data_IF_235347079017
#
_entry.id   IF_235347079017
#
_cell.length_a   1.000
_cell.length_b   1.000
_cell.length_c   1.000
_cell.angle_alpha   90.00
_cell.angle_beta   90.00
_cell.angle_gamma   90.00
#
_symmetry.space_group_name_H-M   'P 1'
#
loop_
_entity.id
_entity.type
_entity.pdbx_description
1 polymer ?
#
# COMPACT_ATOMS: atom_id res chain seq x y z
N UNK A 1 -9.83 54.82 -4.60
CA UNK A 1 -9.22 53.14 -4.86
C UNK A 1 -9.86 52.92 -3.96
N UNK A 2 -11.80 51.62 -3.99
CA UNK A 2 -11.91 51.23 -2.89
C UNK A 2 -11.66 49.89 -2.85
N UNK A 3 -11.74 49.62 -1.24
CA UNK A 3 -11.35 48.22 -0.58
C UNK A 3 -12.04 47.20 -1.37
N UNK A 4 -11.50 46.48 -2.26
CA UNK A 4 -12.27 44.87 -2.56
C UNK A 4 -12.11 44.07 -1.18
N UNK A 5 -13.38 43.68 -0.63
CA UNK A 5 -13.72 42.31 0.31
C UNK A 5 -14.08 41.71 -0.62
N UNK A 6 -12.90 40.19 -0.50
CA UNK A 6 -13.17 38.51 -0.54
C UNK A 6 -12.51 37.89 0.20
N UNK A 7 -13.08 36.89 0.51
CA UNK A 7 -12.69 36.00 1.63
C UNK A 7 -12.74 34.83 1.13
N UNK A 8 -12.07 33.68 0.97
CA UNK A 8 -12.24 32.73 0.74
C UNK A 8 -11.91 31.38 1.91
N UNK A 9 -13.30 30.97 2.24
CA UNK A 9 -12.86 29.34 3.63
C UNK A 9 -13.06 27.96 2.81
N UNK A 10 -11.64 27.25 2.82
CA UNK A 10 -11.49 25.89 2.58
C UNK A 10 -12.72 25.18 3.60
N UNK A 11 -13.49 24.51 3.15
CA UNK A 11 -14.65 23.86 4.32
C UNK A 11 -13.72 22.55 4.34
N UNK A 12 -14.24 21.70 2.94
CA UNK A 12 -13.48 19.85 3.13
C UNK A 12 -12.19 20.19 1.89
N UNK A 13 -11.75 19.26 1.61
CA UNK A 13 -10.68 19.08 0.20
C UNK A 13 -11.57 19.51 -0.88
N UNK A 14 -11.33 19.94 -1.84
CA UNK A 14 -11.91 19.90 -3.29
C UNK A 14 -12.82 21.09 -2.61
N UNK A 15 -13.15 21.90 -1.45
CA UNK A 15 -14.50 22.71 -1.74
C UNK A 15 -14.25 23.93 -0.88
N UNK A 16 -14.68 24.93 -1.73
CA UNK A 16 -14.45 26.26 -1.02
C UNK A 16 -15.50 26.92 -1.59
N UNK A 17 -15.82 28.03 -0.26
CA UNK A 17 -16.99 29.28 -0.59
C UNK A 17 -16.02 30.37 -0.66
N UNK A 18 -16.58 30.95 -1.18
CA UNK A 18 -16.05 32.45 -1.93
C UNK A 18 -17.17 33.14 -1.16
N UNK A 19 -16.80 34.64 -0.32
CA UNK A 19 -17.41 35.38 -0.50
C UNK A 19 -16.97 36.56 -0.92
N UNK A 20 -17.48 37.66 -1.53
CA UNK A 20 -17.39 38.79 -1.95
C UNK A 20 -18.11 39.70 -1.72
N UNK A 21 -18.15 41.41 -2.25
CA UNK A 21 -19.34 42.02 -2.17
C UNK A 21 -20.43 41.86 -3.40
N UNK A 22 -20.16 41.51 -4.27
CA UNK A 22 -21.15 40.89 -5.54
C UNK A 22 -21.87 39.60 -5.28
N UNK A 23 -21.52 38.43 -3.69
CA UNK A 23 -22.58 37.69 -3.49
C UNK A 23 -21.05 36.43 -3.14
N UNK A 24 -22.16 35.35 -2.85
CA UNK A 24 -21.10 34.11 -2.10
C UNK A 24 -20.84 32.94 -3.41
N UNK A 25 -19.85 32.29 -3.83
CA UNK A 25 -19.67 31.37 -4.91
C UNK A 25 -19.26 30.11 -4.26
N UNK A 26 -19.03 28.83 -4.71
CA UNK A 26 -19.23 27.63 -3.94
C UNK A 26 -18.15 27.03 -5.46
N UNK A 27 -16.58 27.03 -5.09
CA UNK A 27 -15.80 25.72 -6.07
C UNK A 27 -15.72 24.72 -5.43
N UNK A 28 -16.09 23.92 -6.18
CA UNK A 28 -16.15 22.42 -6.40
C UNK A 28 -15.27 21.63 -6.97
N UNK A 29 -14.13 20.90 -6.46
CA UNK A 29 -13.20 20.11 -7.40
C UNK A 29 -12.29 20.45 -7.25
N UNK A 30 -11.00 19.30 -7.43
CA UNK A 30 -9.29 19.99 -7.46
C UNK A 30 -8.67 21.30 -7.99
N UNK A 31 -7.69 21.39 -8.26
CA UNK A 31 -7.12 22.52 -8.89
C UNK A 31 -6.86 22.03 -10.17
N UNK A 32 -7.09 23.01 -11.14
CA UNK A 32 -7.22 22.03 -12.38
C UNK A 32 -8.35 21.49 -13.41
N UNK A 33 -9.82 21.01 -12.46
CA UNK A 33 -10.65 20.73 -12.30
C UNK A 33 -11.59 21.06 -11.98
N UNK A 34 -12.30 22.15 -11.71
CA UNK A 34 -13.40 22.97 -10.91
C UNK A 34 -14.04 23.41 -11.47
N UNK A 35 -15.40 23.45 -10.35
CA UNK A 35 -16.62 24.30 -10.92
C UNK A 35 -16.80 25.25 -10.11
N UNK A 36 -17.10 26.41 -10.61
CA UNK A 36 -17.28 27.71 -9.54
C UNK A 36 -19.14 28.05 -10.11
N UNK A 37 -19.94 27.95 -8.66
CA UNK A 37 -21.48 28.19 -8.57
C UNK A 37 -21.09 29.52 -8.18
N UNK A 38 -22.39 30.59 -8.96
CA UNK A 38 -22.34 31.67 -8.08
C UNK A 38 -23.56 32.90 -8.92
N UNK A 39 -23.37 33.63 -8.23
CA UNK A 39 -24.74 34.84 -8.59
C UNK A 39 -24.81 35.14 -10.26
N UNK A 40 -23.42 35.22 -10.50
CA UNK A 40 -22.72 35.45 -12.39
C UNK A 40 -23.39 34.67 -13.09
N UNK A 41 -23.50 33.07 -12.57
CA UNK A 41 -23.20 31.69 -13.56
C UNK A 41 -21.89 30.83 -12.89
N UNK A 42 -22.43 29.67 -13.53
CA UNK A 42 -21.74 28.49 -13.32
C UNK A 42 -20.62 28.78 -14.46
N UNK A 43 -19.40 28.19 -13.67
CA UNK A 43 -17.96 28.37 -14.56
C UNK A 43 -17.65 27.02 -14.39
N UNK A 44 -17.41 26.53 -15.41
CA UNK A 44 -16.09 25.04 -15.39
C UNK A 44 -15.02 25.62 -15.39
N UNK A 45 -13.70 25.39 -14.83
CA UNK A 45 -12.71 25.57 -14.93
C UNK A 45 -11.80 24.68 -14.84
N UNK A 46 -11.38 24.34 -16.03
CA UNK A 46 -10.43 23.07 -16.11
C UNK A 46 -8.65 23.77 -16.53
N UNK A 47 -7.61 23.69 -16.08
CA UNK A 47 -6.17 23.35 -16.28
C UNK A 47 -5.11 22.82 -15.62
N UNK A 48 -3.51 22.89 -16.47
CA UNK A 48 -2.94 22.27 -16.21
C UNK A 48 -2.35 22.75 -15.00
N UNK A 49 -2.24 22.13 -13.72
CA UNK A 49 -1.22 22.47 -12.67
C UNK A 49 0.41 22.60 -13.38
N UNK A 50 0.41 23.49 -12.50
CA UNK A 50 1.67 24.41 -12.05
C UNK A 50 2.07 24.80 -13.89
N UNK A 51 1.63 24.76 -14.87
CA UNK A 51 1.59 25.98 -16.14
C UNK A 51 1.38 27.10 -16.05
N UNK A 52 0.18 27.21 -15.19
CA UNK A 52 0.17 29.04 -15.42
C UNK A 52 -1.56 28.61 -16.56
N UNK A 53 -1.27 27.63 -17.41
CA UNK A 53 -2.76 27.79 -18.74
C UNK A 53 -3.79 27.38 -17.79
N UNK A 54 -4.71 28.04 -17.80
CA UNK A 54 -6.88 27.43 -17.69
C UNK A 54 -7.41 27.96 -18.42
N UNK A 55 -8.09 27.52 -18.79
CA UNK A 55 -9.45 27.54 -19.53
C UNK A 55 -11.00 27.32 -18.71
N UNK A 56 -11.42 28.52 -18.54
CA UNK A 56 -12.83 29.11 -18.37
C UNK A 56 -13.93 28.91 -18.96
N UNK A 57 -14.72 27.98 -19.08
CA UNK A 57 -16.41 27.45 -19.86
C UNK A 57 -17.42 28.25 -18.85
N UNK A 58 -18.02 29.18 -19.33
CA UNK A 58 -19.30 28.88 -18.59
C UNK A 58 -20.45 28.29 -19.37
N UNK A 59 -20.92 27.30 -18.11
CA UNK A 59 -21.77 25.97 -18.30
C UNK A 59 -22.89 26.64 -18.30
N UNK A 60 -23.30 27.24 -17.30
CA UNK A 60 -24.68 27.89 -16.75
C UNK A 60 -24.82 29.68 -16.33
N UNK A 61 -26.05 30.05 -16.43
CA UNK A 61 -26.61 31.42 -15.96
C UNK A 61 -26.62 32.29 -16.92
N UNK A 62 -27.74 33.37 -16.42
CA UNK A 62 -27.67 33.98 -17.68
C UNK A 62 -27.11 35.45 -17.43
N UNK A 63 -26.94 36.15 -18.90
CA UNK A 63 -26.50 37.30 -19.14
C UNK A 63 -27.97 38.36 -18.90
N UNK A 64 -27.94 39.64 -17.93
CA UNK A 64 -28.75 40.33 -18.44
C UNK A 64 -28.94 41.61 -19.46
N UNK A 65 -29.45 40.80 -20.33
CA UNK A 65 -29.18 41.55 -21.17
C UNK A 65 -30.34 42.73 -21.92
N UNK A 66 -30.56 43.78 -21.44
CA UNK A 66 -31.68 44.63 -21.59
C UNK A 66 -31.89 44.80 -23.23
N UNK A 67 -33.40 44.14 -23.25
CA UNK A 67 -34.45 44.22 -24.40
C UNK A 67 -35.77 44.36 -23.97
N UNK A 68 -36.23 46.02 -24.11
CA UNK A 68 -37.16 45.88 -24.03
C UNK A 68 -38.05 45.19 -25.17
N UNK A 69 -38.85 44.34 -24.44
CA UNK A 69 -39.95 43.56 -25.09
C UNK A 69 -40.88 43.22 -24.47
N UNK A 70 -42.04 44.13 -24.63
CA UNK A 70 -43.01 43.80 -24.17
C UNK A 70 -44.20 42.29 -24.75
N UNK A 71 -44.07 41.61 -23.16
CA UNK A 71 -45.29 40.74 -23.32
C UNK A 71 -45.59 40.76 -21.99
N UNK A 72 -46.81 40.95 -21.79
CA UNK A 72 -47.71 39.96 -20.94
C UNK A 72 -47.63 38.86 -20.75
N UNK A 73 -47.11 38.35 -20.34
CA UNK A 73 -46.85 36.57 -20.23
C UNK A 73 -46.71 36.30 -18.79
N UNK A 74 -47.93 35.72 -18.22
CA UNK A 74 -48.04 34.90 -16.94
C UNK A 74 -46.62 33.95 -16.62
N UNK A 75 -45.50 34.61 -15.85
CA UNK A 75 -44.23 33.58 -15.40
C UNK A 75 -44.91 33.49 -14.45
N UNK A 76 -44.70 31.71 -13.97
CA UNK A 76 -45.20 31.61 -12.36
C UNK A 76 -43.90 31.85 -11.63
N UNK A 77 -44.58 33.34 -11.10
CA UNK A 77 -43.86 33.82 -10.04
C UNK A 77 -43.96 33.24 -7.96
N UNK A 78 -42.75 33.80 -7.81
CA UNK A 78 -42.97 32.60 -6.16
C UNK A 78 -44.01 33.11 -5.77
N UNK A 79 -44.94 32.89 -4.91
CA UNK A 79 -45.94 33.34 -3.79
C UNK A 79 -45.06 34.50 -3.11
N UNK A 80 -45.66 35.79 -3.23
CA UNK A 80 -45.21 37.03 -2.72
C UNK A 80 -44.80 36.78 -0.92
N UNK A 81 -45.67 36.21 -0.26
CA UNK A 81 -45.89 35.75 1.06
C UNK A 81 -44.99 34.81 1.19
N UNK A 82 -44.42 33.93 0.98
CA UNK A 82 -43.02 32.85 0.97
C UNK A 82 -41.87 33.31 0.59
N UNK A 83 -42.06 33.97 -0.47
CA UNK A 83 -40.65 35.15 -0.72
C UNK A 83 -40.26 35.91 0.35
N UNK A 84 -41.33 36.88 1.43
CA UNK A 84 -41.08 37.39 2.46
C UNK A 84 -40.87 36.48 3.39
N UNK A 85 -41.22 34.94 3.75
CA UNK A 85 -41.18 34.34 4.90
C UNK A 85 -39.59 34.07 4.52
N UNK A 86 -38.84 33.53 2.76
CA UNK A 86 -38.13 33.40 3.28
C UNK A 86 -36.72 34.24 3.14
N UNK A 87 -36.98 35.39 2.91
CA UNK A 87 -35.83 36.62 3.74
C UNK A 87 -35.74 36.68 5.07
N UNK A 88 -37.13 35.92 5.72
CA UNK A 88 -36.64 36.55 7.30
C UNK A 88 -36.03 35.10 7.96
N UNK A 89 -35.52 34.05 7.22
CA UNK A 89 -35.05 32.82 7.83
C UNK A 89 -33.91 32.41 6.91
N UNK A 90 -33.22 33.34 6.09
CA UNK A 90 -32.45 32.89 5.41
C UNK A 90 -31.15 33.79 6.20
N UNK A 91 -30.20 32.52 5.97
CA UNK A 91 -30.05 31.19 5.35
C UNK A 91 -30.92 30.04 5.19
N UNK A 92 -31.32 29.40 4.81
CA UNK A 92 -32.09 28.76 4.91
C UNK A 92 -31.07 26.76 5.03
N UNK A 93 -30.95 26.63 5.80
CA UNK A 93 -30.21 25.44 6.14
C UNK A 93 -31.16 24.06 5.88
N UNK A 94 -31.12 22.90 4.95
CA UNK A 94 -31.00 21.49 5.17
C UNK A 94 -29.90 20.69 5.74
N UNK A 95 -30.69 20.37 6.91
CA UNK A 95 -29.70 18.97 7.27
C UNK A 95 -30.29 17.71 7.86
N UNK A 96 -29.74 16.62 7.90
CA UNK A 96 -30.01 15.18 7.76
C UNK A 96 -29.00 14.95 9.25
N UNK A 97 -29.78 14.38 10.25
CA UNK A 97 -29.77 13.79 11.66
C UNK A 97 -28.61 12.55 11.39
N UNK A 98 -28.61 12.03 12.67
CA UNK A 98 -27.89 10.54 12.09
C UNK A 98 -28.95 9.50 12.69
N UNK A 99 -30.33 9.71 12.31
CA UNK A 99 -31.67 9.01 12.30
C UNK A 99 -31.93 9.35 10.90
N UNK A 100 -31.78 9.65 9.76
CA UNK A 100 -32.12 10.26 8.56
C UNK A 100 -33.06 10.72 8.48
N UNK A 101 -33.78 12.10 9.73
CA UNK A 101 -34.49 12.77 9.86
C UNK A 101 -34.53 14.19 8.95
N UNK A 102 -34.41 14.56 8.11
CA UNK A 102 -34.15 16.09 7.70
C UNK A 102 -35.18 17.03 8.47
N UNK A 103 -33.92 17.70 8.82
CA UNK A 103 -34.86 19.17 9.28
C UNK A 103 -34.09 20.34 8.40
N UNK A 104 -35.04 21.20 8.50
CA UNK A 104 -34.98 22.69 7.69
C UNK A 104 -34.64 23.81 8.88
N UNK A 105 -33.76 24.44 9.29
CA UNK A 105 -32.83 25.54 9.84
C UNK A 105 -32.79 26.50 9.27
N UNK A 106 -33.37 27.67 10.32
CA UNK A 106 -32.57 29.04 10.16
C UNK A 106 -30.84 29.86 10.17
N UNK A 107 -31.16 31.08 9.58
CA UNK A 107 -29.99 31.86 10.37
C UNK A 107 -29.47 31.42 11.48
N UNK A 108 -30.39 31.52 13.08
CA UNK A 108 -29.87 31.15 14.25
C UNK A 108 -29.86 29.60 14.48
N UNK A 109 -30.36 28.99 13.38
CA UNK A 109 -30.11 27.58 14.05
C UNK A 109 -31.36 27.06 14.18
N UNK A 110 -32.60 27.74 14.57
CA UNK A 110 -33.54 27.32 15.09
C UNK A 110 -34.36 26.47 13.73
N UNK A 111 -34.93 25.32 14.39
CA UNK A 111 -35.93 24.96 13.38
C UNK A 111 -37.00 25.68 12.61
N UNK A 112 -37.56 25.59 11.47
CA UNK A 112 -38.20 26.27 10.46
C UNK A 112 -39.54 24.83 10.96
N UNK A 113 -40.69 25.48 11.80
CA UNK A 113 -42.02 24.51 12.15
C UNK A 113 -43.35 25.24 11.43
N UNK A 114 -43.07 26.48 10.18
CA UNK A 114 -43.73 27.44 9.76
C UNK A 114 -44.33 26.33 8.69
N UNK A 115 -45.83 25.41 8.60
CA UNK A 115 -46.42 24.74 7.53
C UNK A 115 -46.36 25.13 6.22
N UNK A 116 -46.55 26.33 6.43
CA UNK A 116 -46.95 26.86 5.16
C UNK A 116 -45.83 26.98 4.21
N UNK A 117 -44.87 27.69 4.61
CA UNK A 117 -43.18 27.96 4.06
C UNK A 117 -42.93 26.30 4.16
N UNK A 118 -42.90 25.43 4.77
CA UNK A 118 -41.82 24.03 4.70
C UNK A 118 -42.85 23.54 3.56
N UNK A 119 -44.13 23.95 3.27
CA UNK A 119 -44.96 23.18 2.18
C UNK A 119 -44.42 23.71 0.56
N UNK A 120 -44.46 24.86 0.36
CA UNK A 120 -43.72 25.37 -0.75
C UNK A 120 -42.45 25.39 -0.84
N UNK A 121 -41.61 25.02 0.10
CA UNK A 121 -40.06 25.04 0.05
C UNK A 121 -39.69 23.84 -0.18
N UNK A 122 -40.66 22.75 0.16
CA UNK A 122 -40.31 20.92 -0.18
C UNK A 122 -40.89 20.84 -1.71
N UNK A 123 -41.49 21.54 -2.12
CA UNK A 123 -42.42 21.61 -3.96
C UNK A 123 -41.04 22.07 -4.49
N UNK A 124 -40.30 22.78 -3.88
CA UNK A 124 -39.46 23.29 -5.28
C UNK A 124 -38.51 22.54 -5.92
N UNK A 125 -37.63 22.74 -7.24
CA UNK A 125 -36.91 21.86 -7.37
C UNK A 125 -35.85 21.70 -7.09
N UNK A 126 -35.14 22.70 -6.28
CA UNK A 126 -34.05 22.96 -5.93
C UNK A 126 -33.62 22.31 -4.05
N UNK A 127 -34.80 22.64 -3.50
CA UNK A 127 -35.30 22.12 -2.26
C UNK A 127 -35.05 20.02 -2.47
N UNK A 128 -35.49 19.44 -3.92
CA UNK A 128 -35.66 18.24 -4.08
C UNK A 128 -34.38 17.88 -4.59
N UNK A 129 -33.57 18.08 -5.17
CA UNK A 129 -32.12 18.66 -5.49
C UNK A 129 -31.21 18.39 -4.20
N UNK A 130 -31.31 18.63 -3.50
CA UNK A 130 -30.46 19.29 -2.35
C UNK A 130 -30.74 18.38 -1.64
N UNK A 131 -32.34 17.94 -1.21
CA UNK A 131 -32.18 16.71 -0.37
C UNK A 131 -31.83 15.86 -0.59
N UNK A 132 -32.07 15.18 -1.92
CA UNK A 132 -31.28 14.11 -2.75
C UNK A 132 -29.99 14.09 -2.76
N UNK A 133 -29.21 14.97 -2.92
CA UNK A 133 -27.70 15.38 -2.74
C UNK A 133 -27.10 14.83 -1.30
N UNK A 134 -28.09 15.38 -0.02
CA UNK A 134 -27.53 15.37 1.18
C UNK A 134 -28.29 13.65 1.62
N UNK A 135 -29.10 12.92 0.99
CA UNK A 135 -29.52 11.84 1.38
C UNK A 135 -28.05 10.81 1.00
N UNK A 136 -27.93 11.21 -0.11
CA UNK A 136 -26.75 10.32 -1.00
C UNK A 136 -25.19 10.48 -0.31
N UNK A 137 -24.99 11.77 -0.12
CA UNK A 137 -24.35 12.17 1.06
C UNK A 137 -23.95 11.35 2.41
N UNK A 138 -24.75 11.46 3.17
CA UNK A 138 -25.37 10.81 4.16
C UNK A 138 -25.36 9.27 3.73
N UNK A 139 -25.86 8.56 3.15
CA UNK A 139 -25.73 7.41 2.47
C UNK A 139 -24.41 6.73 2.37
N UNK A 140 -23.37 7.72 1.54
CA UNK A 140 -22.36 7.15 1.49
C UNK A 140 -21.18 7.24 2.82
N UNK A 141 -21.39 8.18 3.82
CA UNK A 141 -20.69 8.52 4.39
C UNK A 141 -21.17 7.31 5.71
N UNK A 142 -22.71 6.81 5.98
CA UNK A 142 -22.91 5.61 6.94
C UNK A 142 -22.55 4.41 6.20
N UNK A 143 -21.97 4.40 4.80
CA UNK A 143 -21.16 3.26 4.37
C UNK A 143 -19.94 2.88 4.71
N UNK A 144 -19.70 4.04 4.64
CA UNK A 144 -17.89 4.29 5.02
C UNK A 144 -17.41 4.12 6.57
N UNK A 145 -18.91 4.60 7.44
CA UNK A 145 -18.25 4.40 8.85
C UNK A 145 -18.44 2.91 8.90
N UNK A 146 -19.42 1.94 8.24
CA UNK A 146 -19.83 0.25 8.50
C UNK A 146 -18.65 -0.37 7.86
N UNK A 147 -17.81 0.32 6.78
CA UNK A 147 -16.94 -0.70 6.48
C UNK A 147 -15.59 -0.36 7.15
N UNK A 148 -15.21 0.87 7.40
CA UNK A 148 -14.41 1.13 8.02
C UNK A 148 -14.67 0.09 9.78
N UNK A 149 -15.59 0.03 10.29
CA UNK A 149 -15.40 -0.65 11.62
C UNK A 149 -16.02 -1.73 11.39
N UNK A 150 -16.42 -2.49 10.06
CA UNK A 150 -16.36 -3.88 10.10
C UNK A 150 -14.70 -4.29 9.58
N UNK A 151 -13.82 -3.21 9.35
CA UNK A 151 -12.88 -3.97 8.56
C UNK A 151 -11.81 -3.81 9.86
N UNK A 152 -11.91 -2.42 10.94
CA UNK A 152 -10.89 -2.69 12.06
C UNK A 152 -11.22 -3.63 13.05
N UNK A 153 -12.71 -4.26 13.42
CA UNK A 153 -12.65 -5.41 13.80
C UNK A 153 -11.95 -6.87 12.79
N UNK A 154 -12.89 -6.70 11.68
CA UNK A 154 -11.82 -7.92 11.08
C UNK A 154 -10.13 -8.23 11.09
N UNK A 155 -9.55 -6.74 11.49
CA UNK A 155 -7.96 -7.18 11.77
C UNK A 155 -7.79 -7.78 12.87
N UNK A 156 -8.97 -7.36 13.63
CA UNK A 156 -8.91 -7.96 15.23
C UNK A 156 -9.07 -9.26 15.68
N UNK A 157 -9.81 -10.08 14.81
CA UNK A 157 -10.53 -11.24 14.73
C UNK A 157 -9.95 -12.19 14.14
N UNK A 158 -9.18 -11.45 12.42
CA UNK A 158 -8.92 -12.07 11.42
C UNK A 158 -6.76 -11.90 12.03
N UNK A 159 -6.72 -11.62 13.21
CA UNK A 159 -5.52 -11.64 13.28
C UNK A 159 -4.48 -12.64 13.06
N UNK A 160 -5.09 -13.91 12.81
CA UNK A 160 -4.09 -15.15 12.49
C UNK A 160 -3.62 -15.15 10.66
N UNK A 161 -4.41 -14.39 10.22
CA UNK A 161 -4.39 -13.62 8.82
C UNK A 161 -2.80 -12.89 8.50
N UNK A 162 -2.00 -12.44 9.43
CA UNK A 162 -0.70 -12.15 9.72
C UNK A 162 0.45 -13.54 9.92
N UNK A 163 -0.23 -14.24 10.03
CA UNK A 163 0.51 -15.88 10.50
C UNK A 163 1.29 -16.36 8.87
N UNK A 164 2.60 -16.65 9.38
CA UNK A 164 3.63 -16.49 8.27
C UNK A 164 2.93 -18.29 7.52
N UNK A 165 3.56 -18.66 6.68
CA UNK A 165 3.87 -20.11 5.50
C UNK A 165 5.10 -20.34 6.02
N UNK A 166 4.72 -21.93 7.04
CA UNK A 166 5.70 -22.62 7.64
C UNK A 166 5.94 -23.92 6.50
N UNK A 167 8.00 -23.40 6.09
CA UNK A 167 8.06 -24.45 4.80
C UNK A 167 8.77 -25.67 5.28
N UNK A 168 8.98 -26.86 5.20
CA UNK A 168 9.76 -27.83 5.52
C UNK A 168 11.13 -27.87 5.50
N UNK A 169 11.25 -28.84 6.11
CA UNK A 169 13.22 -28.85 5.98
C UNK A 169 13.39 -29.01 4.86
N UNK A 170 12.74 -30.42 3.71
CA UNK A 170 13.08 -30.33 2.02
C UNK A 170 12.91 -28.74 1.53
N UNK A 171 12.21 -28.28 1.97
CA UNK A 171 11.96 -27.06 0.94
C UNK A 171 13.20 -25.75 1.47
N UNK A 172 13.76 -26.44 2.62
CA UNK A 172 15.25 -25.10 2.78
C UNK A 172 16.54 -26.04 2.12
N UNK A 173 16.39 -27.41 2.22
CA UNK A 173 17.33 -28.35 1.77
C UNK A 173 17.56 -27.97 0.10
N UNK A 174 16.14 -28.12 -0.89
CA UNK A 174 15.64 -27.47 -2.28
C UNK A 174 16.76 -25.95 -2.36
N UNK A 175 15.90 -25.05 -1.56
CA UNK A 175 16.15 -23.62 -1.74
C UNK A 175 18.08 -23.69 -1.50
N UNK A 176 18.79 -23.83 -0.68
CA UNK A 176 20.12 -24.31 -0.42
C UNK A 176 20.67 -24.81 -1.91
N UNK A 177 20.50 -26.38 -2.31
CA UNK A 177 20.28 -26.59 -3.36
C UNK A 177 20.66 -26.25 -4.59
N UNK A 178 19.61 -24.90 -4.95
CA UNK A 178 19.36 -23.79 -5.57
C UNK A 178 20.00 -22.84 -6.07
N UNK A 179 20.67 -22.24 -4.45
CA UNK A 179 21.30 -21.17 -5.09
C UNK A 179 22.40 -20.92 -6.07
N UNK A 180 22.55 -20.00 -6.93
CA UNK A 180 22.96 -19.84 -8.04
C UNK A 180 24.35 -19.56 -8.04
N UNK A 181 24.97 -20.44 -8.57
CA UNK A 181 26.61 -20.23 -9.30
C UNK A 181 26.90 -19.35 -10.11
N UNK A 182 27.19 -18.49 -10.15
CA UNK A 182 27.45 -17.21 -10.88
C UNK A 182 28.62 -17.13 -11.79
N UNK A 183 29.05 -16.89 -13.12
CA UNK A 183 30.27 -17.00 -13.35
C UNK A 183 30.47 -15.40 -14.86
N UNK A 184 31.39 -15.10 -14.62
CA UNK A 184 31.11 -13.59 -15.13
C UNK A 184 31.10 -14.51 -17.00
N UNK A 185 30.83 -13.36 -17.70
CA UNK A 185 30.99 -13.92 -19.14
C UNK A 185 31.54 -13.07 -20.01
N UNK A 186 32.62 -13.22 -20.47
CA UNK A 186 33.75 -12.30 -20.99
C UNK A 186 33.55 -11.58 -22.31
N UNK A 187 33.31 -10.37 -22.61
CA UNK A 187 33.08 -9.82 -23.92
C UNK A 187 33.91 -10.33 -24.90
N UNK A 188 33.52 -10.20 -26.22
CA UNK A 188 34.45 -10.57 -27.34
C UNK A 188 35.15 -9.68 -27.83
N UNK A 189 36.20 -9.71 -28.48
CA UNK A 189 37.10 -8.56 -28.80
C UNK A 189 36.14 -7.75 -30.29
N UNK A 190 36.08 -6.52 -30.65
CA UNK A 190 35.18 -6.27 -31.68
C UNK A 190 35.72 -5.72 -32.52
N UNK A 191 37.26 -5.31 -32.92
CA UNK A 191 38.03 -4.82 -34.10
C UNK A 191 38.40 -6.10 -34.63
N UNK A 192 37.85 -5.94 -36.13
CA UNK A 192 38.34 -6.51 -37.45
C UNK A 192 39.85 -6.79 -37.33
N UNK A 193 40.33 -7.92 -37.67
CA UNK A 193 42.09 -8.12 -37.64
C UNK A 193 42.25 -7.10 -39.16
N UNK A 194 43.06 -6.62 -39.51
CA UNK A 194 43.52 -5.48 -40.60
C UNK A 194 43.93 -6.56 -42.06
N UNK A 195 43.35 -6.41 -42.94
CA UNK A 195 42.97 -6.99 -44.14
C UNK A 195 44.18 -6.47 -45.28
N UNK A 196 45.37 -7.90 -45.43
CA UNK A 196 45.92 -7.14 -46.56
C UNK A 196 45.51 -6.73 -47.56
N UNK A 197 44.46 -7.17 -48.10
CA UNK A 197 43.85 -6.74 -49.42
C UNK A 197 43.45 -5.10 -49.21
N UNK A 198 42.99 -4.84 -47.79
CA UNK A 198 42.45 -3.28 -47.79
C UNK A 198 43.50 -2.78 -47.64
N UNK A 199 44.84 -3.03 -47.30
CA UNK A 199 46.22 -2.58 -46.57
C UNK A 199 46.64 -1.91 -48.34
N UNK A 200 46.28 -2.94 -49.06
CA UNK A 200 46.80 -2.99 -50.71
C UNK A 200 46.22 -1.70 -51.64
N UNK A 201 44.64 -1.55 -51.02
CA UNK A 201 43.62 -1.10 -51.83
C UNK A 201 44.30 0.46 -51.27
N UNK A 202 44.13 0.77 -50.10
CA UNK A 202 44.49 1.99 -49.34
C UNK A 202 46.29 2.46 -50.15
N UNK A 203 47.16 1.63 -50.11
CA UNK A 203 48.45 1.68 -50.63
C UNK A 203 48.54 2.58 -52.15
N UNK A 204 47.42 1.31 -52.93
CA UNK A 204 47.15 1.32 -54.49
C UNK A 204 46.74 3.13 -54.53
N UNK A 205 45.49 3.59 -53.50
CA UNK A 205 45.21 4.58 -53.84
C UNK A 205 45.85 5.91 -53.72
N UNK A 206 46.94 5.25 -52.18
CA UNK A 206 48.33 6.57 -52.50
C UNK A 206 48.87 6.67 -53.32
N UNK A 207 49.38 5.40 -53.65
CA UNK A 207 50.16 5.61 -54.89
C UNK A 207 49.80 6.20 -56.28
N UNK A 208 48.47 6.24 -56.58
CA UNK A 208 47.87 6.95 -57.41
C UNK A 208 47.90 8.32 -57.38
N UNK A 209 48.13 9.13 -56.61
CA UNK A 209 47.85 10.45 -55.65
C UNK A 209 49.02 10.89 -55.84
N UNK A 210 50.19 10.73 -55.19
CA UNK A 210 51.29 10.61 -54.83
C UNK A 210 52.67 10.20 -55.86
N UNK A 211 52.58 9.46 -56.49
CA UNK A 211 53.73 8.52 -57.26
C UNK A 211 53.28 9.01 -58.87
N UNK A 212 54.24 10.06 -59.05
CA UNK A 212 54.03 10.69 -60.48
C UNK A 212 55.65 10.59 -60.92
N UNK A 213 55.40 10.76 -62.21
CA UNK A 213 56.65 10.58 -63.41
C UNK A 213 56.43 11.39 -64.49
N UNK A 214 57.85 12.02 -65.11
CA UNK A 214 57.81 12.76 -66.35
C UNK A 214 57.60 12.03 -67.44
N UNK A 215 58.09 10.43 -66.94
CA UNK A 215 58.17 9.54 -68.48
C UNK A 215 56.31 8.90 -68.17
N UNK A 216 55.57 9.41 -68.57
CA UNK A 216 53.93 8.75 -68.09
C UNK A 216 54.18 6.93 -68.35
N UNK A 217 54.79 6.35 -69.38
CA UNK A 217 55.07 4.97 -69.41
C UNK A 217 55.47 3.90 -68.23
N UNK A 218 56.43 4.98 -67.42
CA UNK A 218 57.05 4.43 -66.26
C UNK A 218 55.91 4.49 -64.98
N UNK A 219 55.09 4.91 -65.03
CA UNK A 219 54.64 5.79 -63.56
C UNK A 219 53.35 4.68 -62.94
N UNK A 220 52.42 3.51 -63.82
CA UNK A 220 52.22 2.36 -63.83
C UNK A 220 53.49 0.98 -62.97
N UNK A 221 54.67 1.10 -63.61
CA UNK A 221 55.85 0.51 -63.07
C UNK A 221 55.92 0.97 -61.95
N UNK A 222 56.38 2.22 -61.42
CA UNK A 222 56.48 3.07 -60.13
C UNK A 222 55.66 3.00 -59.07
N UNK A 223 54.46 2.70 -59.81
CA UNK A 223 53.53 3.01 -58.77
C UNK A 223 53.24 1.12 -58.05
N UNK A 224 53.15 0.41 -59.24
CA UNK A 224 52.93 -1.11 -58.32
C UNK A 224 54.16 -1.40 -57.24
N UNK A 225 55.63 -0.85 -58.06
CA UNK A 225 56.63 -1.31 -56.84
C UNK A 225 56.52 -0.64 -55.92
N UNK A 226 56.15 0.42 -55.24
CA UNK A 226 55.53 1.01 -54.53
C UNK A 226 54.74 0.42 -53.84
N UNK A 227 53.61 0.10 -53.92
CA UNK A 227 52.67 -1.29 -53.23
C UNK A 227 53.73 -2.20 -52.52
N UNK A 228 54.13 -3.02 -53.61
CA UNK A 228 55.20 -4.07 -53.36
C UNK A 228 55.53 -3.68 -52.18
N UNK A 229 56.78 -2.62 -51.97
CA UNK A 229 57.86 -2.63 -51.45
C UNK A 229 57.34 -2.02 -50.01
N UNK A 230 55.80 -1.44 -50.40
CA UNK A 230 55.18 -1.14 -48.75
C UNK A 230 54.47 -2.00 -48.40
N UNK A 231 53.91 -3.03 -48.20
CA UNK A 231 52.70 -3.47 -48.48
C UNK A 231 53.16 -4.34 -47.03
N UNK A 232 54.08 -5.08 -47.32
CA UNK A 232 54.33 -6.35 -46.17
C UNK A 232 54.94 -5.09 -44.60
N UNK A 233 55.28 -4.68 -45.28
CA UNK A 233 55.80 -3.23 -43.51
C UNK A 233 54.44 -2.77 -43.35
N UNK A 234 53.52 -1.84 -43.79
CA UNK A 234 52.01 -1.61 -43.70
C UNK A 234 51.30 -2.64 -42.32
N UNK A 235 51.22 -3.42 -43.49
CA UNK A 235 50.51 -5.18 -42.73
C UNK A 235 51.39 -5.44 -41.12
N UNK A 236 52.38 -5.02 -41.25
CA UNK A 236 52.98 -6.08 -40.23
C UNK A 236 52.87 -4.86 -38.97
N UNK A 237 52.90 -3.77 -39.64
CA UNK A 237 52.65 -2.49 -38.43
C UNK A 237 51.02 -2.37 -37.89
N UNK A 238 49.95 -2.66 -38.88
CA UNK A 238 48.59 -2.44 -38.86
C UNK A 238 48.26 -4.21 -38.02
N UNK A 239 48.80 -5.27 -38.20
CA UNK A 239 48.59 -6.21 -37.59
C UNK A 239 48.91 -5.83 -35.99
N UNK A 240 50.36 -5.99 -35.82
CA UNK A 240 51.18 -5.49 -34.78
C UNK A 240 50.60 -4.66 -33.68
N UNK A 241 49.84 -3.87 -34.50
CA UNK A 241 48.96 -3.08 -33.69
C UNK A 241 47.31 -3.01 -33.16
N UNK A 242 46.97 -3.70 -34.08
CA UNK A 242 45.52 -4.89 -33.30
C UNK A 242 45.73 -5.57 -32.40
N UNK A 243 46.95 -6.73 -33.01
CA UNK A 243 47.27 -7.91 -31.61
C UNK A 243 47.37 -7.33 -30.65
N UNK A 244 48.16 -6.36 -30.81
CA UNK A 244 48.58 -5.51 -29.43
C UNK A 244 47.54 -5.34 -28.33
N UNK A 245 46.49 -4.71 -29.10
CA UNK A 245 45.13 -4.06 -28.81
C UNK A 245 44.19 -5.63 -27.92
N UNK A 246 43.78 -6.35 -28.88
CA UNK A 246 43.35 -7.89 -28.95
C UNK A 246 43.61 -8.14 -27.48
N UNK A 247 45.01 -8.28 -27.53
CA UNK A 247 45.66 -8.78 -26.20
C UNK A 247 45.42 -8.28 -24.86
N UNK A 248 45.94 -6.46 -24.89
CA UNK A 248 45.33 -5.75 -23.82
C UNK A 248 43.95 -5.85 -23.50
N UNK A 249 42.56 -6.04 -24.63
CA UNK A 249 41.54 -6.60 -23.98
C UNK A 249 41.18 -7.57 -23.51
N UNK A 250 41.88 -8.78 -23.86
CA UNK A 250 41.87 -10.05 -23.35
C UNK A 250 42.24 -10.15 -21.90
N UNK A 251 43.36 -9.21 -21.84
CA UNK A 251 43.86 -9.43 -20.10
C UNK A 251 43.07 -8.74 -19.67
N UNK A 252 42.84 -7.38 -19.71
CA UNK A 252 41.36 -6.76 -18.78
C UNK A 252 40.25 -7.78 -18.93
N UNK A 253 39.78 -8.41 -19.80
CA UNK A 253 38.42 -9.27 -20.00
C UNK A 253 38.66 -10.13 -18.74
N UNK A 254 40.12 -10.79 -18.56
CA UNK A 254 40.95 -11.98 -17.78
C UNK A 254 40.73 -11.43 -16.15
N UNK A 255 41.08 -10.50 -15.82
CA UNK A 255 41.06 -9.25 -14.61
C UNK A 255 39.90 -9.09 -14.07
N UNK A 256 38.69 -8.49 -15.26
CA UNK A 256 37.40 -8.33 -14.87
C UNK A 256 36.86 -9.77 -14.59
N UNK A 257 36.88 -11.05 -15.02
CA UNK A 257 36.24 -12.41 -14.66
C UNK A 257 37.08 -12.68 -13.32
N UNK A 258 38.53 -12.53 -13.06
CA UNK A 258 38.87 -12.74 -12.01
C UNK A 258 38.27 -12.25 -10.84
N UNK A 259 37.96 -10.76 -10.62
CA UNK A 259 37.25 -10.15 -9.95
C UNK A 259 35.61 -9.85 -9.35
N UNK A 260 35.01 -10.14 -11.11
CA UNK A 260 33.70 -10.68 -11.18
C UNK A 260 33.26 -12.07 -10.36
N UNK A 261 34.18 -12.99 -10.69
CA UNK A 261 34.22 -14.20 -9.84
C UNK A 261 34.10 -14.46 -8.52
N UNK A 262 35.42 -13.43 -8.40
CA UNK A 262 35.65 -13.83 -6.60
C UNK A 262 34.48 -13.13 -5.90
N UNK A 263 33.50 -11.65 -6.02
CA UNK A 263 32.44 -11.17 -5.72
C UNK A 263 31.47 -12.52 -6.30
N UNK A 264 31.06 -13.31 -7.00
CA UNK A 264 30.23 -14.02 -7.06
C UNK A 264 29.99 -15.26 -6.07
N UNK A 265 32.01 -15.80 -5.81
CA UNK A 265 31.95 -16.80 -5.15
C UNK A 265 31.91 -16.36 -3.74
N UNK A 266 31.70 -15.09 -3.45
CA UNK A 266 31.32 -14.82 -1.97
C UNK A 266 30.40 -14.47 -1.28
N UNK A 267 29.65 -13.85 -2.81
CA UNK A 267 27.97 -13.82 -2.37
C UNK A 267 27.71 -15.15 -2.47
N UNK A 268 27.50 -16.11 -3.17
CA UNK A 268 27.29 -17.65 -3.28
C UNK A 268 27.54 -18.29 -1.91
N UNK A 269 28.78 -18.01 -1.11
CA UNK A 269 29.12 -18.82 -0.04
C UNK A 269 28.49 -18.39 1.04
N UNK A 270 28.27 -17.27 1.46
CA UNK A 270 27.50 -16.04 2.47
C UNK A 270 26.14 -16.34 2.29
N UNK A 271 25.37 -16.52 0.99
CA UNK A 271 23.80 -17.10 0.85
C UNK A 271 24.08 -18.70 1.29
N UNK A 272 24.75 -19.73 1.14
CA UNK A 272 24.96 -20.58 1.70
C UNK A 272 25.48 -20.72 3.02
N UNK A 273 26.34 -20.21 3.45
CA UNK A 273 26.11 -19.65 4.81
C UNK A 273 25.17 -19.81 5.70
N UNK A 274 24.64 -18.52 5.45
CA UNK A 274 23.46 -17.65 6.14
C UNK A 274 22.07 -19.09 6.08
N UNK A 275 21.87 -19.42 4.97
CA UNK A 275 20.82 -20.66 4.73
C UNK A 275 21.14 -21.87 5.60
N UNK A 276 22.37 -22.14 5.42
CA UNK A 276 22.83 -23.50 6.64
C UNK A 276 22.80 -22.91 7.79
N UNK A 277 22.86 -21.65 8.41
CA UNK A 277 22.87 -21.49 10.21
C UNK A 277 21.67 -20.96 10.83
N UNK A 278 21.13 -20.57 9.04
CA UNK A 278 19.07 -20.84 9.45
C UNK A 278 18.36 -22.57 9.74
N UNK A 279 19.15 -22.91 8.97
CA UNK A 279 18.89 -24.64 8.99
C UNK A 279 19.63 -25.52 10.51
N UNK A 280 20.59 -24.71 10.59
CA UNK A 280 21.08 -25.41 12.25
C UNK A 280 20.45 -24.72 13.46
N UNK A 281 20.05 -23.95 13.13
CA UNK A 281 19.11 -22.81 14.19
C UNK A 281 19.69 -23.18 15.85
N UNK A 282 21.20 -22.54 15.59
CA UNK A 282 21.75 -22.25 17.07
C UNK A 282 20.52 -21.13 17.52
N UNK A 283 21.14 -21.10 19.23
CA UNK A 283 20.63 -20.65 20.50
C UNK A 283 20.71 -18.98 20.09
N UNK A 284 22.08 -18.19 19.62
CA UNK A 284 22.47 -17.15 18.80
C UNK A 284 20.99 -16.34 17.76
N UNK A 285 21.26 -17.51 16.69
CA UNK A 285 20.68 -17.39 15.64
C UNK A 285 18.71 -17.60 15.88
N UNK A 286 18.57 -18.02 16.58
CA UNK A 286 17.30 -17.92 16.79
C UNK A 286 16.99 -16.98 17.72
N UNK A 287 17.51 -16.97 18.87
CA UNK A 287 17.14 -15.08 19.67
C UNK A 287 16.73 -13.89 19.03
N UNK A 288 18.38 -13.85 17.95
CA UNK A 288 18.51 -12.49 17.43
C UNK A 288 17.36 -12.46 16.64
N UNK A 289 16.83 -13.65 15.76
CA UNK A 289 16.19 -13.36 14.42
C UNK A 289 14.62 -13.46 15.26
N UNK A 290 14.62 -13.86 16.28
CA UNK A 290 12.89 -13.37 16.91
C UNK A 290 13.10 -11.90 17.33
N UNK A 291 13.77 -11.84 18.24
CA UNK A 291 13.84 -9.86 18.44
C UNK A 291 13.49 -9.08 17.55
N UNK A 292 14.44 -9.75 16.78
CA UNK A 292 14.32 -8.74 15.25
C UNK A 292 13.00 -8.62 14.56
N UNK A 293 12.72 -9.83 14.62
CA UNK A 293 11.33 -9.90 13.92
C UNK A 293 9.87 -9.03 14.76
N UNK A 294 10.08 -9.90 16.41
CA UNK A 294 9.15 -9.14 17.44
C UNK A 294 9.45 -7.43 17.61
N UNK A 295 10.35 -7.14 17.47
CA UNK A 295 10.85 -5.21 17.30
C UNK A 295 10.04 -5.07 15.92
N UNK A 296 9.82 -5.82 15.01
CA UNK A 296 9.60 -4.60 13.55
C UNK A 296 8.41 -5.64 13.19
N UNK A 297 7.59 -6.22 13.96
CA UNK A 297 6.16 -6.72 13.84
C UNK A 297 4.92 -5.61 13.88
N UNK A 298 3.95 -5.48 13.04
CA UNK A 298 2.95 -4.75 12.87
C UNK A 298 2.01 -5.29 13.12
N UNK A 299 1.80 -6.12 14.50
CA UNK A 299 0.56 -6.53 14.47
C UNK A 299 -0.48 -5.55 14.87
N UNK A 300 -2.00 -5.99 14.58
CA UNK A 300 -3.00 -4.68 15.40
C UNK A 300 -2.97 -5.03 16.76
N UNK A 301 -2.52 -5.05 17.30
CA UNK A 301 -2.86 -5.32 19.24
C UNK A 301 -1.38 -5.33 19.32
N UNK A 302 -0.99 -4.78 20.37
CA UNK A 302 0.39 -5.04 21.54
C UNK A 302 0.36 -5.86 22.13
N UNK A 303 1.01 -7.54 21.86
CA UNK A 303 1.33 -8.21 22.47
C UNK A 303 3.24 -8.52 23.54
N UNK A 304 3.36 -8.99 24.26
CA UNK A 304 4.36 -9.08 25.59
C UNK A 304 4.41 -11.02 24.91
N UNK A 305 5.86 -10.99 24.51
CA UNK A 305 6.43 -12.81 24.92
C UNK A 305 7.53 -12.64 25.15
N UNK A 306 7.12 -13.52 26.09
CA UNK A 306 8.42 -13.98 26.98
C UNK A 306 8.58 -15.46 26.56
N UNK A 307 9.97 -15.85 26.46
CA UNK A 307 10.23 -16.80 25.49
C UNK A 307 11.55 -17.81 25.80
N UNK A 308 11.43 -19.49 25.69
CA UNK A 308 12.87 -20.19 26.08
C UNK A 308 12.86 -21.19 24.89
N UNK A 309 14.04 -21.13 24.56
CA UNK A 309 14.54 -21.79 23.11
C UNK A 309 15.35 -22.97 23.96
N UNK A 310 15.37 -24.19 23.64
CA UNK A 310 16.21 -25.50 23.76
C UNK A 310 16.48 -25.82 22.22
N UNK A 311 18.04 -25.92 21.69
CA UNK A 311 18.71 -25.99 20.57
C UNK A 311 18.91 -27.42 20.27
N UNK A 312 18.95 -28.01 21.85
CA UNK A 312 19.92 -29.17 21.72
C UNK A 312 18.37 -30.02 21.38
N UNK A 313 16.79 -29.77 21.79
CA UNK A 313 15.83 -30.83 21.35
C UNK A 313 15.10 -29.89 20.49
N UNK A 314 15.27 -29.06 20.14
CA UNK A 314 14.27 -27.67 19.12
C UNK A 314 13.09 -27.22 19.80
N UNK A 315 13.11 -27.56 20.78
CA UNK A 315 11.63 -27.10 21.82
C UNK A 315 11.90 -25.32 22.20
N UNK A 316 10.41 -24.68 21.78
CA UNK A 316 10.51 -23.55 22.38
C UNK A 316 9.24 -23.64 22.95
N UNK A 317 9.30 -22.70 24.49
CA UNK A 317 8.39 -22.03 24.99
C UNK A 317 8.02 -20.89 25.10
N UNK A 318 6.72 -20.48 24.89
CA UNK A 318 6.39 -19.42 24.38
C UNK A 318 4.70 -18.62 25.66
N UNK A 319 5.65 -17.62 26.23
CA UNK A 319 3.73 -16.82 26.97
C UNK A 319 3.71 -15.86 26.73
N UNK A 320 2.61 -15.46 26.18
CA UNK A 320 1.85 -14.50 25.27
C UNK A 320 1.14 -13.48 26.63
N UNK A 321 1.50 -12.51 26.94
CA UNK A 321 0.48 -11.42 27.62
C UNK A 321 -0.86 -11.05 26.21
N UNK A 322 -1.65 -11.92 26.74
CA UNK A 322 -3.14 -11.56 25.95
C UNK A 322 -3.41 -9.72 25.90
N UNK A 323 -3.93 -9.58 24.96
CA UNK A 323 -4.58 -8.17 24.84
C UNK A 323 -5.79 -8.65 25.52
N UNK A 324 -6.37 -6.95 26.77
CA UNK A 324 -7.79 -7.26 27.19
C UNK A 324 -8.74 -7.40 26.51
N UNK A 325 -9.80 -8.25 27.12
CA UNK A 325 -11.09 -8.43 25.93
C UNK A 325 -11.93 -7.11 25.92
N UNK A 326 -11.50 -5.72 25.94
CA UNK A 326 -12.14 -4.67 26.30
C UNK A 326 -11.19 -4.09 24.35
N UNK A 327 -10.47 -5.03 23.97
CA UNK A 327 -10.02 -4.22 22.39
C UNK A 327 -11.29 -4.68 22.02
N UNK A 328 -12.27 -5.96 22.02
CA UNK A 328 -13.11 -6.18 21.13
C UNK A 328 -14.34 -4.84 21.46
N UNK A 329 -14.82 -4.10 20.32
CA UNK A 329 -15.74 -3.05 19.94
C UNK A 329 -17.07 -3.93 20.84
N UNK A 330 -17.43 -3.16 22.27
CA UNK A 330 -18.94 -3.72 22.84
C UNK A 330 -20.01 -3.00 21.36
N UNK A 331 -20.22 -2.46 20.95
CA UNK A 331 -21.06 -2.10 20.27
C UNK A 331 -20.63 -2.45 18.40
N UNK A 332 -21.74 -3.11 17.90
CA UNK A 332 -21.45 -2.90 15.95
C UNK A 332 -22.14 -1.68 15.64
N UNK A 333 -21.44 -1.63 14.14
CA UNK A 333 -22.55 -0.63 13.31
C UNK A 333 -23.24 -1.62 12.47
N UNK A 334 -24.72 -1.28 12.10
CA UNK A 334 -25.42 -1.79 11.69
C UNK A 334 -26.09 -1.11 10.80
N UNK A 335 -26.64 -1.90 9.34
CA UNK A 335 -26.83 -1.30 8.30
C UNK A 335 -28.82 -1.21 8.02
N UNK A 336 -28.99 0.33 8.31
CA UNK A 336 -30.68 0.38 8.29
C UNK A 336 -31.07 0.20 6.77
N UNK A 337 -32.14 -0.02 6.74
CA UNK A 337 -33.26 -0.10 5.66
C UNK A 337 -32.60 1.07 4.69
N UNK A 338 -32.94 2.62 5.44
CA UNK A 338 -32.93 3.56 4.76
C UNK A 338 -31.49 3.92 3.98
N UNK A 339 -31.02 3.41 4.25
CA UNK A 339 -29.42 3.45 3.92
C UNK A 339 -28.16 4.14 4.85
N UNK A 340 -28.94 4.36 5.92
CA UNK A 340 -28.25 4.84 7.36
C UNK A 340 -27.59 3.75 8.06
N UNK A 341 -27.00 4.34 9.07
CA UNK A 341 -25.98 2.85 10.02
C UNK A 341 -26.50 3.93 11.28
N UNK A 342 -26.70 2.58 11.93
CA UNK A 342 -26.81 2.31 13.58
C UNK A 342 -25.88 1.77 14.79
N UNK A 343 -25.56 2.18 15.78
CA UNK A 343 -24.62 1.38 16.80
C UNK A 343 -25.78 0.74 17.44
N UNK A 344 -25.47 -0.56 17.67
CA UNK A 344 -25.82 -1.12 18.27
C UNK A 344 -24.89 -2.76 19.66
N UNK A 345 -25.43 -2.41 20.52
CA UNK A 345 -24.38 -3.35 21.47
C UNK A 345 -24.67 -4.88 20.90
N UNK A 346 -23.82 -5.10 20.95
CA UNK A 346 -23.33 -6.89 20.71
C UNK A 346 -23.74 -7.81 22.07
N UNK A 347 -24.08 -8.80 21.99
CA UNK A 347 -24.50 -9.72 22.92
C UNK A 347 -22.95 -10.01 23.37
N UNK A 348 -23.23 -10.42 25.00
CA UNK A 348 -21.95 -10.87 25.60
C UNK A 348 -21.34 -11.75 25.28
N UNK A 349 -22.54 -13.03 24.58
CA UNK A 349 -21.77 -14.28 23.82
C UNK A 349 -20.99 -13.60 22.19
N UNK A 350 -21.44 -12.85 21.74
CA UNK A 350 -20.62 -12.33 20.38
C UNK A 350 -18.75 -11.89 20.86
N UNK A 351 -19.04 -10.71 21.99
CA UNK A 351 -17.79 -10.46 22.33
C UNK A 351 -16.93 -11.40 23.03
N UNK A 352 -16.97 -12.32 23.61
CA UNK A 352 -16.58 -13.79 23.97
C UNK A 352 -16.17 -14.63 22.68
N UNK A 353 -16.91 -14.70 22.20
CA UNK A 353 -16.30 -15.30 20.88
C UNK A 353 -15.74 -14.89 19.99
N UNK A 354 -15.86 -13.31 19.75
CA UNK A 354 -14.83 -12.76 18.93
C UNK A 354 -13.22 -12.79 19.50
N UNK A 355 -13.46 -12.21 20.65
CA UNK A 355 -12.24 -12.67 21.69
C UNK A 355 -11.59 -13.58 21.83
N UNK A 356 -12.24 -15.16 22.18
CA UNK A 356 -11.40 -16.35 21.53
C UNK A 356 -11.27 -16.54 20.26
N UNK A 357 -11.45 -15.84 19.11
CA UNK A 357 -10.94 -16.09 18.09
C UNK A 357 -9.94 -15.25 17.75
N UNK A 358 -9.74 -14.25 18.29
CA UNK A 358 -8.91 -13.18 18.36
C UNK A 358 -7.47 -14.02 18.78
N UNK A 359 -7.67 -14.18 20.28
CA UNK A 359 -6.39 -14.56 21.32
C UNK A 359 -6.19 -15.85 20.21
N UNK A 360 -6.64 -17.01 19.96
CA UNK A 360 -6.03 -18.22 19.96
C UNK A 360 -5.36 -17.70 17.95
N UNK A 361 -5.94 -17.19 17.57
CA UNK A 361 -5.40 -16.11 16.29
C UNK A 361 -3.93 -15.60 16.52
N UNK A 362 -4.42 -15.10 17.50
CA UNK A 362 -2.64 -14.34 17.69
C UNK A 362 -1.52 -15.50 18.23
N UNK A 363 -1.91 -16.26 19.00
CA UNK A 363 -1.15 -17.48 19.19
C UNK A 363 -0.63 -18.32 17.80
N UNK A 364 -1.09 -18.67 17.07
CA UNK A 364 -1.34 -19.12 15.90
C UNK A 364 -0.47 -18.44 15.05
N UNK A 365 -0.50 -17.37 15.23
CA UNK A 365 0.42 -16.01 14.18
C UNK A 365 1.24 -15.96 15.04
N UNK A 366 1.76 -15.92 16.36
CA UNK A 366 3.24 -15.76 16.45
C UNK A 366 3.80 -17.72 16.69
N UNK A 367 2.96 -18.33 17.21
CA UNK A 367 3.81 -20.03 16.51
C UNK A 367 4.01 -19.82 14.99
N UNK A 368 3.34 -19.79 14.19
CA UNK A 368 3.96 -19.61 12.97
C UNK A 368 4.81 -18.84 12.20
N UNK A 369 4.91 -17.53 13.30
CA UNK A 369 6.25 -16.75 12.74
C UNK A 369 7.47 -17.33 13.58
N UNK A 370 7.64 -17.79 14.59
CA UNK A 370 8.69 -18.69 15.41
C UNK A 370 8.88 -19.67 14.56
N UNK A 371 8.12 -20.62 13.96
CA UNK A 371 8.79 -21.85 12.86
C UNK A 371 8.92 -21.58 11.58
N UNK A 372 9.00 -20.05 11.16
CA UNK A 372 9.39 -19.68 10.45
C UNK A 372 11.22 -19.08 10.12
N UNK A 373 11.66 -18.90 11.49
CA UNK A 373 12.82 -17.97 12.11
C UNK A 373 13.76 -19.64 11.36
N UNK A 374 13.44 -20.85 11.88
CA UNK A 374 14.05 -22.03 11.75
C UNK A 374 13.71 -22.64 12.02
N UNK A 375 13.60 -24.23 10.29
CA UNK A 375 13.60 -25.36 10.18
C UNK A 375 13.86 -26.39 11.85
N UNK A 376 15.09 -26.07 12.34
CA UNK A 376 15.16 -26.79 13.75
C UNK A 376 14.31 -26.42 14.72
N UNK A 377 13.47 -25.69 14.49
CA UNK A 377 12.47 -25.44 15.67
C UNK A 377 11.27 -26.67 15.68
N UNK A 378 10.90 -27.58 16.01
CA UNK A 378 10.32 -28.62 15.73
C UNK A 378 8.88 -28.65 16.68
N UNK A 379 9.16 -28.27 17.96
CA UNK A 379 7.82 -28.00 18.90
C UNK A 379 7.86 -26.85 20.03
N UNK A 380 6.81 -26.32 19.49
CA UNK A 380 6.40 -25.08 20.34
C UNK A 380 5.49 -24.99 21.13
N UNK A 381 5.52 -24.52 22.64
CA UNK A 381 4.61 -24.47 23.51
C UNK A 381 3.83 -23.16 24.02
N UNK A 382 3.29 -22.93 23.11
CA UNK A 382 2.22 -21.68 23.47
C UNK A 382 1.27 -21.32 24.67
N UNK A 383 1.54 -20.54 25.55
CA UNK A 383 0.53 -20.56 26.48
C UNK A 383 0.32 -18.97 26.97
N UNK A 384 -1.62 -18.66 26.63
CA UNK A 384 -1.86 -17.22 26.37
C UNK A 384 -2.14 -16.89 28.41
N UNK A 385 -1.71 -15.73 28.01
CA UNK A 385 -2.18 -15.05 29.80
C UNK A 385 -3.18 -13.76 29.50
N UNK A 386 -3.87 -13.66 30.59
CA UNK A 386 -4.57 -12.03 30.65
C UNK A 386 -4.53 -11.88 32.25
N UNK A 387 -4.03 -10.72 32.10
CA UNK A 387 -4.41 -9.73 33.56
C UNK A 387 -5.62 -9.69 34.20
N UNK A 388 -6.18 -10.32 35.02
CA UNK A 388 -7.48 -10.26 36.29
C UNK A 388 -6.85 -9.57 37.17
N UNK A 389 -8.06 -9.13 37.78
CA UNK A 389 -8.09 -8.51 39.24
C UNK A 389 -8.10 -9.73 40.37
N UNK A 390 -7.91 -9.97 41.30
CA UNK A 390 -8.06 -11.04 41.98
C UNK A 390 -9.29 -10.20 43.27
N UNK A 391 -9.46 -11.06 44.37
CA UNK A 391 -10.44 -10.68 45.11
C UNK A 391 -9.71 -9.42 45.93
N UNK A 392 -8.65 -9.52 46.37
CA UNK A 392 -7.83 -8.45 47.00
C UNK A 392 -7.71 -6.92 46.14
N UNK A 393 -8.00 -7.07 44.92
CA UNK A 393 -7.97 -6.26 44.11
C UNK A 393 -6.34 -5.99 43.02
N UNK A 394 -5.50 -6.84 43.15
CA UNK A 394 -4.38 -6.81 42.89
C UNK A 394 -4.46 -7.55 41.48
N UNK A 395 -3.29 -7.10 40.15
CA UNK A 395 -3.33 -7.87 38.89
C UNK A 395 -2.79 -8.62 38.88
N UNK A 396 -3.18 -10.23 38.64
CA UNK A 396 -2.82 -11.46 38.62
C UNK A 396 -3.00 -11.62 36.93
N UNK A 397 -2.04 -12.64 36.59
CA UNK A 397 -1.87 -13.34 35.04
C UNK A 397 -2.38 -14.39 35.35
N UNK A 398 -3.44 -14.73 34.75
CA UNK A 398 -4.31 -15.87 34.60
C UNK A 398 -3.65 -16.33 33.06
N UNK A 399 -3.41 -17.82 33.29
CA UNK A 399 -3.72 -18.91 32.10
C UNK A 399 -4.85 -18.97 31.78
N UNK A 400 -5.01 -18.88 30.42
CA UNK A 400 -6.53 -18.90 29.58
C UNK A 400 -6.28 -19.84 28.61
N UNK A 401 -5.27 -20.55 28.00
CA UNK A 401 -5.17 -21.65 26.80
C UNK A 401 -3.21 -21.82 27.52
N UNK A 402 -3.16 -22.94 27.17
CA UNK A 402 -1.81 -23.66 26.86
C UNK A 402 -1.55 -25.23 25.76
N UNK A 403 -0.51 -24.88 24.50
CA UNK A 403 -0.84 -25.76 23.11
C UNK A 403 -0.01 -25.95 22.99
N UNK A 404 0.32 -27.33 22.90
CA UNK A 404 1.40 -28.05 22.48
C UNK A 404 1.55 -28.12 20.82
N UNK A 405 2.43 -27.54 19.69
CA UNK A 405 2.55 -27.17 18.54
C UNK A 405 3.58 -27.99 18.18
N UNK A 406 3.05 -29.36 17.06
CA UNK A 406 4.39 -29.72 16.51
C UNK A 406 4.04 -28.87 15.12
N UNK A 407 5.87 -28.91 14.62
CA UNK A 407 5.96 -28.23 13.42
C UNK A 407 5.57 -28.66 12.11
N UNK A 408 5.12 -29.83 11.73
CA UNK A 408 4.18 -31.24 10.97
C UNK A 408 2.75 -30.38 10.72
N UNK A 409 2.31 -29.59 11.69
CA UNK A 409 0.95 -29.19 11.70
C UNK A 409 0.56 -28.13 11.55
N UNK A 410 2.16 -27.53 11.07
CA UNK A 410 1.89 -26.01 10.17
C UNK A 410 2.43 -25.99 9.05
N UNK A 411 3.64 -27.52 8.46
CA UNK A 411 3.87 -26.93 7.25
C UNK A 411 2.96 -26.90 6.55
N UNK A 412 2.98 -26.21 5.54
CA UNK A 412 2.34 -25.80 3.86
C UNK A 412 0.78 -25.83 4.01
N UNK A 413 0.65 -25.40 5.76
CA UNK A 413 -1.09 -24.97 6.08
C UNK A 413 -1.45 -23.75 5.56
N UNK A 414 -2.25 -23.14 4.59
CA UNK A 414 -2.63 -22.17 4.53
C UNK A 414 -4.02 -21.89 5.76
N UNK A 415 -2.50 -20.99 6.82
CA UNK A 415 -3.44 -20.65 7.88
C UNK A 415 -4.49 -19.82 7.55
N UNK A 416 -4.53 -18.74 6.43
CA UNK A 416 -5.31 -17.54 7.17
C UNK A 416 -7.17 -17.82 6.12
N UNK A 417 -6.76 -19.27 6.27
CA UNK A 417 -8.44 -19.98 5.63
C UNK A 417 -9.01 -20.74 6.55
N UNK A 418 -7.78 -20.80 7.91
CA UNK A 418 -8.43 -21.78 9.06
C UNK A 418 -9.21 -20.68 10.00
N UNK A 419 -9.81 -21.84 10.36
CA UNK A 419 -11.10 -20.83 11.90
C UNK A 419 -10.18 -21.42 13.01
N UNK A 420 -9.37 -20.16 14.03
CA UNK A 420 -8.44 -20.63 14.81
C UNK A 420 -8.89 -21.36 15.58
N UNK A 421 -9.82 -21.28 16.36
CA UNK A 421 -10.39 -22.00 17.32
C UNK A 421 -10.90 -24.00 16.90
N UNK A 422 -10.94 -24.29 15.47
CA UNK A 422 -10.61 -25.22 15.05
C UNK A 422 -9.64 -25.74 14.53
N UNK A 423 -8.35 -24.97 14.83
CA UNK A 423 -7.41 -25.57 14.21
C UNK A 423 -6.27 -26.10 15.46
N UNK A 424 -6.30 -25.45 16.46
CA UNK A 424 -6.04 -25.53 17.91
C UNK A 424 -6.22 -26.69 18.27
N UNK A 425 -7.95 -27.44 18.06
CA UNK A 425 -8.07 -28.36 18.50
C UNK A 425 -7.95 -29.57 17.96
N UNK A 426 -6.59 -29.65 16.80
CA UNK A 426 -5.86 -30.70 15.93
C UNK A 426 -4.74 -30.99 16.97
N UNK A 427 -4.52 -30.11 18.04
CA UNK A 427 -3.31 -29.98 18.60
C UNK A 427 -3.83 -30.82 20.40
N UNK A 428 -2.83 -31.32 20.82
CA UNK A 428 -2.96 -31.56 22.67
C UNK A 428 -2.62 -29.82 23.11
N UNK A 429 -4.07 -29.56 23.76
CA UNK A 429 -4.56 -27.95 24.18
C UNK A 429 -5.18 -28.30 25.65
N UNK A 430 -4.87 -27.46 26.42
CA UNK A 430 -5.60 -27.22 27.79
C UNK A 430 -6.01 -25.69 27.33
N UNK A 431 -7.93 -25.73 27.36
CA UNK A 431 -8.19 -24.35 27.73
C UNK A 431 -9.70 -24.79 28.48
N UNK A 432 -10.02 -24.09 29.45
CA UNK A 432 -11.36 -24.21 29.55
C UNK A 432 -12.05 -22.79 29.55
N UNK A 433 -13.34 -23.15 28.64
CA UNK A 433 -14.51 -22.27 28.64
C UNK A 433 -15.79 -22.60 29.06
N UNK A 434 -16.91 -21.76 28.67
CA UNK A 434 -18.15 -22.05 28.43
C UNK A 434 -18.65 -22.08 27.00
N UNK A 435 -19.97 -22.36 26.68
CA UNK A 435 -20.49 -22.77 25.83
C UNK A 435 -20.01 -21.66 25.23
N UNK A 436 -20.11 -20.20 25.53
CA UNK A 436 -20.33 -18.81 25.06
C UNK A 436 -19.05 -17.89 25.03
N UNK A 437 -17.34 -19.07 25.31
CA UNK A 437 -16.31 -18.51 25.05
C UNK A 437 -16.01 -17.77 26.20
N UNK A 438 -15.90 -17.90 27.26
CA UNK A 438 -16.15 -17.21 28.49
C UNK A 438 -15.18 -18.56 29.33
N UNK A 439 -13.68 -17.27 28.98
CA UNK A 439 -12.39 -18.37 29.94
C UNK A 439 -12.49 -18.42 31.36
N UNK A 440 -12.20 -19.53 31.44
CA UNK A 440 -11.76 -19.77 33.19
C UNK A 440 -10.26 -20.14 32.75
N UNK A 441 -9.22 -19.56 34.20
CA UNK A 441 -8.04 -19.53 34.66
C UNK A 441 -7.84 -21.44 34.72
N UNK A 442 -6.75 -22.26 33.95
CA UNK A 442 -6.08 -23.35 33.71
C UNK A 442 -4.77 -23.36 34.14
N UNK A 443 -4.64 -24.62 34.48
CA UNK A 443 -2.56 -24.87 34.98
C UNK A 443 -2.04 -24.94 33.38
N UNK A 444 -1.25 -24.12 32.95
CA UNK A 444 -0.27 -24.50 31.55
C UNK A 444 0.58 -25.71 31.86
N UNK A 445 0.40 -26.29 30.43
CA UNK A 445 1.70 -27.05 30.64
C UNK A 445 3.20 -26.76 31.05
N UNK A 446 3.44 -27.95 31.93
CA UNK A 446 5.04 -27.57 32.39
C UNK A 446 6.18 -28.08 31.18
N UNK A 447 6.01 -28.84 30.57
CA UNK A 447 6.80 -29.17 29.80
C UNK A 447 6.53 -30.12 27.93
N UNK A 448 7.56 -30.29 27.28
CA UNK A 448 6.77 -30.70 26.56
C UNK A 448 6.34 -32.60 25.75
#
# INVERSE_FOLDING_TARGET
MGMRFRRSVKILPGVRINFSKSGMSTTIGPKGASINIGKNGTYLNTGIPGTGLYMREKIGGGKTTTRQASSSGRGKGYDPEFLRRYEQYKPVIIKINGSGKITIEDKNGDVITDEFFLKKMKATSDFKAQKEQLISQWREKGEQEYREAENALAELVNIHHYSFTVKTMEDYEHELAAIPHKEYQKKAFDQKEPSRHEIETSLTTYASLHVTSKAFWRVKKLRAEYVAENLELQYQKQHAEWEKKKQEFEQQQNKEAETQNAIYIREYEKACATMKEKMAGSDEYVKKHLETWLSSSTLPVEVNVDYEYEADTGNMYIDLLLPPESVIPKQAITRLANGGVKEKDKSRTTIQTEYAEMVFGLGICITSGVFDISPAIKRILTSGFATRRDKEGNEVDECLYSIKYERTGFENVPLRQQNPIEFIGRFENRYKATQTWAFKAIKPFDDF
#
